data_IF_215895600159
#
_entry.id   IF_215895600159
#
_cell.length_a   1.000
_cell.length_b   1.000
_cell.length_c   1.000
_cell.angle_alpha   90.00
_cell.angle_beta   90.00
_cell.angle_gamma   90.00
#
_symmetry.space_group_name_H-M   'P 1'
#
loop_
_entity.id
_entity.type
_entity.pdbx_description
1 polymer ?
#
# COMPACT_ATOMS: atom_id res chain seq x y z
N UNK A 1 20.05 29.52 -55.69
CA UNK A 1 18.81 29.40 -56.83
C UNK A 1 17.37 29.53 -55.97
N UNK A 2 16.70 30.79 -56.13
CA UNK A 2 15.92 31.50 -55.46
C UNK A 2 14.26 30.97 -56.40
N UNK A 3 13.12 30.07 -55.94
CA UNK A 3 11.58 30.44 -56.72
C UNK A 3 10.75 29.94 -55.95
N UNK A 4 9.89 31.06 -55.96
CA UNK A 4 8.74 31.84 -55.31
C UNK A 4 7.63 31.10 -55.18
N UNK A 5 6.95 31.11 -54.25
CA UNK A 5 5.26 31.69 -54.06
C UNK A 5 4.41 30.63 -54.69
N UNK A 6 3.23 30.35 -54.00
CA UNK A 6 2.23 30.99 -54.25
C UNK A 6 1.05 30.78 -52.55
N UNK A 7 0.58 31.88 -52.15
CA UNK A 7 -0.70 31.91 -51.13
C UNK A 7 -1.67 32.35 -51.53
N UNK A 8 -2.47 31.29 -51.59
CA UNK A 8 -4.15 31.28 -51.47
C UNK A 8 -4.69 31.71 -50.19
N UNK A 9 -5.28 32.97 -50.75
CA UNK A 9 -5.88 34.21 -49.75
C UNK A 9 -7.46 33.14 -49.50
N UNK A 10 -8.21 33.11 -48.39
CA UNK A 10 -9.40 32.64 -48.01
C UNK A 10 -10.25 33.63 -47.26
N UNK A 11 -10.97 34.75 -47.56
CA UNK A 11 -11.62 35.66 -47.30
C UNK A 11 -13.00 35.49 -46.34
N UNK A 12 -12.80 35.35 -45.09
CA UNK A 12 -14.22 35.79 -43.95
C UNK A 12 -15.30 36.37 -44.67
N UNK A 13 -16.38 36.11 -44.97
CA UNK A 13 -17.97 36.90 -45.06
C UNK A 13 -18.53 36.84 -44.26
N UNK A 14 -19.54 37.46 -43.27
CA UNK A 14 -20.25 37.55 -42.08
C UNK A 14 -21.85 36.26 -42.51
N UNK A 15 -21.85 35.65 -41.60
CA UNK A 15 -22.31 36.24 -39.80
C UNK A 15 -23.80 36.16 -39.74
N UNK A 16 -24.12 35.18 -38.81
CA UNK A 16 -25.09 35.21 -38.10
C UNK A 16 -24.89 34.18 -36.70
N UNK A 17 -25.37 35.13 -35.54
CA UNK A 17 -25.31 35.56 -34.13
C UNK A 17 -25.92 34.02 -33.60
N UNK A 18 -25.37 33.23 -32.91
CA UNK A 18 -25.80 32.34 -31.77
C UNK A 18 -25.34 32.44 -30.51
N UNK A 19 -25.72 33.24 -29.99
CA UNK A 19 -25.31 33.19 -28.53
C UNK A 19 -25.71 32.02 -28.01
N UNK A 20 -25.36 31.10 -27.25
CA UNK A 20 -25.35 30.48 -25.79
C UNK A 20 -24.40 29.53 -25.21
N UNK A 21 -24.11 30.13 -23.74
CA UNK A 21 -23.37 28.91 -22.87
C UNK A 21 -21.93 29.00 -23.10
N UNK A 22 -21.59 30.03 -22.03
CA UNK A 22 -20.29 29.50 -20.91
C UNK A 22 -20.72 28.23 -20.18
N UNK A 23 -19.91 27.40 -20.81
CA UNK A 23 -19.47 26.34 -19.33
C UNK A 23 -18.58 25.75 -19.32
N UNK A 24 -17.47 25.71 -18.45
CA UNK A 24 -16.25 25.48 -18.89
C UNK A 24 -15.53 24.10 -19.45
N UNK A 25 -14.49 23.99 -19.92
CA UNK A 25 -13.55 22.81 -19.72
C UNK A 25 -13.27 22.51 -18.82
N UNK A 26 -13.34 22.29 -17.20
CA UNK A 26 -13.16 21.63 -16.13
C UNK A 26 -12.89 19.92 -17.05
N UNK A 27 -12.17 19.79 -17.49
CA UNK A 27 -11.48 18.37 -17.84
C UNK A 27 -10.08 18.19 -17.46
N UNK A 28 -9.75 18.51 -15.92
CA UNK A 28 -9.10 17.86 -15.09
C UNK A 28 -9.97 16.98 -14.36
N UNK A 29 -10.01 16.14 -14.07
CA UNK A 29 -10.44 15.28 -13.20
C UNK A 29 -9.37 13.59 -13.53
N UNK A 30 -8.48 13.94 -12.65
CA UNK A 30 -8.03 13.42 -11.35
C UNK A 30 -9.00 12.99 -10.41
N UNK A 31 -10.02 11.28 -11.19
CA UNK A 31 -10.62 10.86 -10.54
C UNK A 31 -9.50 9.90 -9.28
N UNK A 32 -9.49 10.55 -8.30
CA UNK A 32 -9.03 10.16 -6.70
C UNK A 32 -10.14 9.02 -6.72
N UNK A 33 -10.17 8.00 -7.48
CA UNK A 33 -11.13 7.18 -7.11
C UNK A 33 -11.12 6.57 -5.33
N UNK A 34 -12.15 7.38 -4.65
CA UNK A 34 -12.30 7.17 -3.15
C UNK A 34 -12.62 5.20 -3.33
N UNK A 35 -11.63 4.62 -2.90
CA UNK A 35 -12.64 2.87 -2.76
C UNK A 35 -13.03 2.99 -1.42
N UNK A 36 -14.49 2.32 -1.37
CA UNK A 36 -14.38 1.41 -0.14
C UNK A 36 -14.54 -0.05 -0.19
N UNK A 37 -13.89 -0.41 0.40
CA UNK A 37 -13.16 -2.17 0.49
C UNK A 37 -14.63 -2.67 1.64
N UNK A 38 -15.12 -3.56 1.58
CA UNK A 38 -16.33 -4.36 1.90
C UNK A 38 -15.07 -5.41 2.77
N UNK A 39 -14.75 -5.77 3.29
CA UNK A 39 -14.50 -7.03 3.72
C UNK A 39 -16.03 -7.93 4.27
N UNK A 40 -16.10 -8.49 3.26
CA UNK A 40 -17.64 -9.30 3.17
C UNK A 40 -17.24 -10.53 3.65
N UNK A 41 -17.16 -11.09 5.31
CA UNK A 41 -16.88 -12.67 5.68
C UNK A 41 -17.75 -13.17 4.62
N UNK A 42 -17.28 -14.27 4.05
CA UNK A 42 -18.11 -15.41 2.85
C UNK A 42 -18.36 -16.34 3.84
N UNK A 43 -19.77 -16.04 4.31
CA UNK A 43 -20.66 -17.09 5.51
C UNK A 43 -20.28 -18.67 4.86
N UNK A 44 -19.60 -19.43 4.63
CA UNK A 44 -19.89 -20.96 4.37
C UNK A 44 -21.03 -21.64 5.12
N UNK A 45 -21.90 -21.60 3.70
CA UNK A 45 -23.22 -22.47 4.78
C UNK A 45 -23.13 -23.72 5.16
N UNK A 46 -23.12 -24.22 6.13
CA UNK A 46 -22.70 -25.21 6.86
C UNK A 46 -24.64 -26.38 7.33
N UNK A 47 -24.19 -27.17 6.25
CA UNK A 47 -25.60 -28.32 6.26
C UNK A 47 -25.10 -28.74 7.83
N UNK A 48 -26.28 -28.39 8.61
CA UNK A 48 -26.70 -29.46 10.06
C UNK A 48 -27.73 -29.87 10.09
N UNK A 49 -27.94 -31.31 10.30
CA UNK A 49 -29.02 -31.94 10.45
C UNK A 49 -30.14 -32.55 11.35
N UNK A 50 -31.15 -32.44 10.67
CA UNK A 50 -32.78 -33.09 11.53
C UNK A 50 -32.14 -33.55 12.92
N UNK A 51 -32.98 -32.93 14.00
CA UNK A 51 -33.03 -33.25 15.13
C UNK A 51 -34.37 -32.91 15.57
N UNK A 52 -35.68 -33.74 15.54
CA UNK A 52 -36.66 -33.54 16.39
C UNK A 52 -36.94 -33.96 17.49
N UNK A 53 -37.79 -33.20 18.92
CA UNK A 53 -37.89 -33.47 20.04
C UNK A 53 -38.49 -32.11 20.48
N UNK A 54 -39.66 -32.54 21.14
CA UNK A 54 -40.67 -31.08 21.31
C UNK A 54 -40.36 -31.09 23.14
N UNK A 55 -40.42 -29.72 23.58
CA UNK A 55 -40.95 -29.25 25.13
C UNK A 55 -41.72 -28.34 25.20
N UNK A 56 -42.89 -28.09 25.84
CA UNK A 56 -43.51 -26.73 25.54
C UNK A 56 -43.82 -26.68 27.45
N UNK A 57 -43.37 -24.47 27.63
CA UNK A 57 -44.07 -24.83 28.78
C UNK A 57 -43.19 -23.00 28.76
N UNK A 58 -43.90 -21.95 29.00
CA UNK A 58 -43.27 -20.80 30.36
C UNK A 58 -43.31 -19.36 29.76
N UNK A 59 -44.25 -18.62 30.22
CA UNK A 59 -44.48 -17.07 29.76
C UNK A 59 -43.34 -16.26 30.56
N UNK A 60 -42.87 -15.16 30.22
CA UNK A 60 -42.61 -14.13 30.97
C UNK A 60 -42.12 -12.91 30.11
N UNK A 61 -42.78 -11.68 30.01
CA UNK A 61 -42.45 -10.23 29.67
C UNK A 61 -40.75 -9.91 29.69
N UNK A 62 -40.46 -9.06 28.95
CA UNK A 62 -39.38 -8.31 28.65
C UNK A 62 -38.85 -7.39 27.69
N UNK A 63 -39.57 -6.51 27.66
CA UNK A 63 -39.87 -5.45 26.75
C UNK A 63 -37.81 -4.52 27.05
N UNK A 64 -37.11 -4.82 25.31
CA UNK A 64 -36.36 -4.27 25.82
C UNK A 64 -36.19 -3.11 24.82
N UNK A 65 -36.18 -1.96 25.13
CA UNK A 65 -36.20 -0.89 24.03
C UNK A 65 -35.27 -1.01 23.03
N UNK A 66 -34.93 -1.00 21.83
CA UNK A 66 -33.98 -0.81 20.75
C UNK A 66 -33.25 0.15 21.04
N UNK A 67 -32.05 0.20 21.28
CA UNK A 67 -31.01 0.93 21.60
C UNK A 67 -30.53 1.62 20.31
N UNK A 68 -30.74 2.98 19.83
CA UNK A 68 -30.33 3.52 18.61
C UNK A 68 -28.62 2.94 18.07
N UNK A 69 -28.89 2.98 16.70
CA UNK A 69 -27.20 2.94 16.68
C UNK A 69 -26.20 3.97 16.94
N UNK A 70 -25.53 3.56 17.80
CA UNK A 70 -23.87 4.29 17.41
C UNK A 70 -23.68 4.91 16.55
N UNK A 71 -23.16 5.37 16.03
CA UNK A 71 -22.50 5.77 15.24
C UNK A 71 -20.94 5.84 15.48
N UNK A 72 -20.69 4.58 14.30
CA UNK A 72 -19.48 4.24 14.37
C UNK A 72 -18.69 5.49 14.42
N UNK A 73 -17.71 5.63 16.29
CA UNK A 73 -16.52 6.20 16.09
C UNK A 73 -15.70 5.94 14.80
N UNK A 74 -14.21 6.90 14.87
CA UNK A 74 -13.26 6.17 14.06
C UNK A 74 -12.98 4.89 14.65
N UNK A 75 -12.32 3.90 13.60
CA UNK A 75 -12.12 2.40 14.19
C UNK A 75 -10.53 2.74 13.93
N UNK A 76 -10.51 2.75 15.69
CA UNK A 76 -8.75 2.61 15.99
C UNK A 76 -8.86 1.32 15.44
N UNK A 77 -7.43 1.03 14.68
CA UNK A 77 -6.86 -0.02 14.30
C UNK A 77 -5.46 -0.66 15.37
N UNK A 78 -5.64 -1.71 15.80
CA UNK A 78 -4.70 -2.19 17.02
C UNK A 78 -3.26 -2.40 16.03
N UNK A 79 -2.68 -1.76 16.77
CA UNK A 79 -1.19 -2.63 16.84
C UNK A 79 -0.61 -3.65 16.53
N UNK A 80 -1.65 -4.35 17.32
CA UNK A 80 -1.20 -6.11 17.44
C UNK A 80 -2.27 -6.48 16.65
N UNK A 81 -2.58 -5.83 15.72
CA UNK A 81 -3.53 -6.80 14.55
C UNK A 81 -3.49 -6.61 13.52
N UNK A 82 -2.28 -7.05 12.39
CA UNK A 82 -2.21 -6.78 11.74
C UNK A 82 -3.14 -6.65 9.90
N UNK A 83 -4.12 -7.43 10.18
CA UNK A 83 -5.31 -8.06 9.43
C UNK A 83 -6.28 -7.36 9.59
N UNK A 84 -7.13 -6.76 8.40
CA UNK A 84 -8.31 -5.84 8.49
C UNK A 84 -9.78 -6.33 8.89
N UNK A 85 -9.59 -6.02 9.95
CA UNK A 85 -11.08 -6.71 10.22
C UNK A 85 -12.41 -7.01 9.49
N UNK A 86 -13.12 -7.89 9.56
CA UNK A 86 -14.37 -7.69 8.43
C UNK A 86 -15.29 -6.15 8.72
N UNK A 87 -15.34 -5.66 7.93
CA UNK A 87 -16.80 -4.47 7.83
C UNK A 87 -16.13 -3.01 8.40
N UNK A 88 -14.57 -3.23 8.36
CA UNK A 88 -13.94 -1.58 8.79
C UNK A 88 -14.27 -1.22 7.27
N UNK A 89 -14.71 0.07 7.03
CA UNK A 89 -14.43 0.75 5.44
C UNK A 89 -13.90 2.10 5.81
N UNK A 90 -12.04 1.60 4.87
CA UNK A 90 -11.66 2.10 5.24
C UNK A 90 -11.37 3.57 3.95
N UNK A 91 -10.56 4.97 3.91
CA UNK A 91 -10.93 5.32 2.53
C UNK A 91 -9.31 5.38 2.28
N UNK A 92 -9.27 4.47 0.99
CA UNK A 92 -8.21 4.31 0.33
C UNK A 92 -7.18 5.43 -0.66
N UNK A 93 -6.49 5.69 -0.46
CA UNK A 93 -5.51 6.43 -2.04
C UNK A 93 -4.27 5.64 -2.38
N UNK A 94 -4.51 4.54 -3.60
CA UNK A 94 -3.87 3.80 -4.18
C UNK A 94 -2.32 4.71 -4.32
N UNK A 95 -1.52 3.71 -4.11
CA UNK A 95 -0.07 3.78 -4.41
C UNK A 95 0.27 3.32 -5.43
N UNK A 96 -0.12 2.19 -5.46
CA UNK A 96 -0.33 1.20 -6.91
C UNK A 96 -0.66 -0.12 -6.87
N UNK A 97 -1.42 -0.35 -7.84
CA UNK A 97 -2.23 -1.57 -8.54
C UNK A 97 -1.43 -2.74 -9.37
N UNK A 98 -0.64 -2.35 -9.62
CA UNK A 98 0.74 -3.03 -10.59
C UNK A 98 0.32 -3.60 -11.97
N UNK A 99 -1.09 -3.11 -12.10
CA UNK A 99 -2.03 -4.17 -13.30
C UNK A 99 -1.35 -3.52 -14.35
N UNK A 100 -0.83 -2.39 -14.58
CA UNK A 100 -0.14 -1.58 -15.75
C UNK A 100 1.05 -2.76 -16.07
N UNK A 101 1.23 -3.31 -15.42
CA UNK A 101 2.88 -4.36 -15.60
C UNK A 101 4.08 -3.67 -15.60
N UNK A 102 4.44 -2.34 -15.05
CA UNK A 102 5.86 -1.97 -14.84
C UNK A 102 5.87 -1.37 -13.21
N UNK A 103 7.09 -1.43 -13.24
CA UNK A 103 7.37 -0.70 -11.56
C UNK A 103 7.77 0.50 -11.48
N UNK A 104 7.08 1.10 -12.14
CA UNK A 104 6.05 2.74 -11.24
C UNK A 104 5.18 2.96 -10.81
N UNK A 105 4.92 3.59 -9.85
CA UNK A 105 3.60 3.73 -8.91
C UNK A 105 3.39 4.56 -9.79
N UNK A 106 1.68 4.42 -9.13
CA UNK A 106 0.81 5.65 -9.90
C UNK A 106 0.87 6.78 -10.03
N UNK A 107 0.94 7.96 -11.06
CA UNK A 107 1.02 9.25 -10.53
C UNK A 107 -0.24 9.65 -9.72
N UNK A 108 -0.63 9.45 -8.83
CA UNK A 108 -1.58 10.16 -7.96
C UNK A 108 -0.94 11.04 -6.55
N UNK A 109 -1.57 12.26 -6.49
CA UNK A 109 -1.12 13.36 -5.39
C UNK A 109 0.29 13.74 -5.51
N UNK A 110 1.01 13.79 -6.51
CA UNK A 110 2.17 14.08 -7.22
C UNK A 110 3.05 13.10 -6.91
N UNK A 111 2.78 12.07 -6.27
CA UNK A 111 3.38 10.36 -5.87
C UNK A 111 3.92 10.02 -7.69
N UNK A 112 5.29 9.61 -7.27
CA UNK A 112 5.93 9.20 -8.92
C UNK A 112 6.62 8.15 -9.02
N UNK A 113 7.78 7.50 -7.75
CA UNK A 113 8.45 7.01 -7.75
C UNK A 113 8.70 5.51 -8.36
N UNK A 114 9.67 4.74 -8.21
CA UNK A 114 9.73 3.59 -8.79
C UNK A 114 9.97 2.44 -7.35
N UNK A 115 9.38 1.19 -7.93
CA UNK A 115 9.72 -0.14 -7.33
C UNK A 115 11.15 -1.01 -7.91
N UNK A 116 12.09 -0.74 -6.77
CA UNK A 116 13.30 -1.54 -7.05
C UNK A 116 14.11 -2.57 -5.61
N UNK A 117 14.89 -3.31 -6.42
CA UNK A 117 14.99 -4.49 -5.50
C UNK A 117 16.09 -4.23 -4.61
N UNK A 118 16.35 -4.49 -3.11
CA UNK A 118 17.28 -3.64 -2.62
C UNK A 118 18.01 -4.85 -1.54
N UNK A 119 19.35 -4.97 -1.60
CA UNK A 119 19.41 -5.96 -0.44
C UNK A 119 21.23 -5.71 0.62
N UNK A 120 21.50 -6.55 1.11
CA UNK A 120 22.60 -6.26 1.71
C UNK A 120 23.80 -6.36 1.64
N UNK A 121 23.48 -6.85 0.39
CA UNK A 121 25.16 -7.36 -1.07
C UNK A 121 25.69 -8.62 0.28
N UNK A 122 25.05 -9.40 0.65
CA UNK A 122 25.36 -10.75 1.16
C UNK A 122 24.60 -11.56 0.10
N UNK A 123 24.92 -12.50 0.79
CA UNK A 123 23.52 -13.73 0.05
C UNK A 123 24.23 -14.57 -1.43
N UNK A 124 23.33 -15.29 -1.62
CA UNK A 124 23.53 -15.97 -2.69
C UNK A 124 22.88 -15.19 -3.96
N UNK A 125 21.45 -14.69 -3.84
CA UNK A 125 20.98 -14.32 -5.10
C UNK A 125 19.65 -13.64 -4.25
N UNK A 126 19.48 -12.54 -5.28
CA UNK A 126 17.86 -11.98 -4.73
C UNK A 126 17.28 -11.65 -6.16
N UNK A 127 16.25 -12.10 -6.68
CA UNK A 127 15.64 -12.62 -8.17
C UNK A 127 14.16 -11.57 -8.05
N UNK A 128 13.40 -10.78 -8.55
CA UNK A 128 14.24 -10.35 -10.33
C UNK A 128 15.82 -9.33 -9.74
N UNK A 129 16.56 -9.81 -10.39
CA UNK A 129 18.13 -8.70 -10.06
C UNK A 129 17.84 -7.39 -10.87
N UNK A 130 16.78 -7.51 -11.78
CA UNK A 130 16.56 -5.95 -12.37
C UNK A 130 15.47 -5.65 -11.77
N UNK A 131 15.41 -4.78 -11.05
CA UNK A 131 13.67 -3.75 -10.82
C UNK A 131 12.69 -3.98 -11.91
N UNK A 132 13.25 -3.83 -13.14
CA UNK A 132 12.12 -3.61 -14.44
C UNK A 132 11.18 -4.50 -14.39
N UNK A 133 11.58 -6.53 -13.89
CA UNK A 133 11.18 -7.17 -13.80
C UNK A 133 10.32 -7.41 -12.40
N UNK A 134 10.42 -6.58 -11.49
CA UNK A 134 9.59 -6.70 -10.26
C UNK A 134 7.98 -7.30 -10.24
N UNK A 135 7.50 -6.83 -11.44
CA UNK A 135 6.19 -7.07 -11.59
C UNK A 135 5.84 -8.30 -12.36
N UNK A 136 5.42 -9.27 -11.63
CA UNK A 136 5.05 -10.49 -12.52
C UNK A 136 3.52 -11.20 -12.25
N UNK A 137 3.37 -11.93 -13.20
CA UNK A 137 1.95 -12.38 -13.48
C UNK A 137 1.28 -13.27 -12.07
N UNK A 138 -0.06 -13.03 -11.64
CA UNK A 138 -0.43 -13.80 -10.38
C UNK A 138 -1.05 -15.02 -11.25
N UNK A 139 -0.82 -16.57 -10.83
CA UNK A 139 -1.68 -17.32 -11.45
C UNK A 139 -1.96 -18.40 -10.23
N UNK A 140 -2.93 -18.91 -9.88
CA UNK A 140 -4.32 -18.04 -10.65
C UNK A 140 -4.81 -16.19 -10.25
N UNK A 141 -5.43 -15.64 -10.97
CA UNK A 141 -5.08 -14.84 -10.50
C UNK A 141 -6.41 -14.09 -9.31
N UNK A 142 -6.28 -13.25 -7.99
CA UNK A 142 -6.96 -12.91 -7.00
C UNK A 142 -8.13 -11.95 -7.33
N UNK A 143 -9.32 -11.83 -6.37
CA UNK A 143 -10.27 -11.24 -6.17
C UNK A 143 -9.14 -9.86 -5.62
N UNK A 144 -9.46 -8.60 -6.62
CA UNK A 144 -9.09 -7.60 -6.08
C UNK A 144 -9.74 -6.46 -5.27
N UNK A 145 -8.98 -5.52 -4.50
CA UNK A 145 -9.88 -4.86 -3.61
C UNK A 145 -11.14 -3.97 -3.98
N UNK A 146 -11.25 -3.65 -4.92
CA UNK A 146 -12.61 -3.27 -5.23
C UNK A 146 -13.58 -4.43 -6.51
N UNK A 147 -13.66 -5.36 -6.55
CA UNK A 147 -14.40 -6.64 -7.14
C UNK A 147 -13.68 -6.44 -8.69
N UNK A 148 -12.66 -5.90 -8.94
CA UNK A 148 -12.17 -6.25 -10.31
C UNK A 148 -11.19 -7.46 -10.01
N UNK A 149 -10.16 -7.79 -10.95
CA UNK A 149 -9.61 -9.14 -10.55
C UNK A 149 -8.17 -8.49 -10.96
N UNK A 150 -7.33 -8.54 -9.69
CA UNK A 150 -5.90 -8.58 -9.90
C UNK A 150 -5.13 -10.02 -10.13
N UNK A 151 -4.08 -9.62 -11.37
CA UNK A 151 -3.11 -10.57 -12.46
C UNK A 151 -1.79 -10.36 -12.19
N UNK A 152 -1.82 -9.35 -11.30
CA UNK A 152 -0.22 -8.33 -11.29
C UNK A 152 0.06 -8.55 -9.52
N UNK A 153 1.13 -8.71 -9.38
CA UNK A 153 1.63 -8.22 -8.38
C UNK A 153 3.28 -8.12 -8.34
N UNK A 154 3.72 -7.37 -7.10
CA UNK A 154 5.41 -7.91 -6.98
C UNK A 154 5.90 -8.86 -6.82
N UNK A 155 6.89 -9.66 -7.18
CA UNK A 155 7.09 -10.69 -6.74
C UNK A 155 8.73 -10.22 -6.53
N UNK A 156 9.43 -11.01 -5.03
CA UNK A 156 10.70 -11.03 -5.05
C UNK A 156 11.28 -12.32 -4.38
N UNK A 157 12.52 -13.04 -4.39
CA UNK A 157 13.03 -13.91 -3.78
C UNK A 157 14.24 -14.00 -3.69
N UNK A 158 14.75 -14.58 -2.60
CA UNK A 158 16.39 -14.77 -2.07
C UNK A 158 16.51 -15.30 -1.13
N UNK A 159 17.98 -15.40 -0.56
CA UNK A 159 18.66 -16.30 0.61
C UNK A 159 19.97 -15.70 1.13
N UNK A 160 20.30 -16.32 1.91
CA UNK A 160 21.98 -15.91 2.84
C UNK A 160 22.05 -14.73 2.97
N UNK A 161 21.00 -13.78 2.76
CA UNK A 161 21.85 -12.12 3.61
C UNK A 161 21.62 -12.23 5.03
N UNK A 162 23.50 -12.14 5.10
CA UNK A 162 23.84 -12.03 6.34
C UNK A 162 23.76 -10.92 7.56
N UNK A 163 23.98 -9.59 7.28
CA UNK A 163 23.61 -8.44 7.48
C UNK A 163 22.39 -7.81 7.77
N UNK A 164 21.85 -7.25 7.14
CA UNK A 164 19.95 -6.91 7.32
C UNK A 164 19.23 -7.39 6.48
N UNK A 165 19.47 -7.95 5.52
CA UNK A 165 18.43 -8.89 4.37
C UNK A 165 18.23 -8.17 2.99
N UNK A 166 16.78 -8.48 2.49
CA UNK A 166 16.83 -7.98 1.08
C UNK A 166 14.95 -7.92 1.41
N UNK A 167 15.05 -6.96 0.02
CA UNK A 167 13.44 -6.09 -0.18
C UNK A 167 13.22 -5.75 -1.16
N UNK A 168 11.96 -4.68 -1.73
CA UNK A 168 12.04 -3.93 -2.35
C UNK A 168 11.08 -2.82 -1.87
N UNK A 169 11.56 -1.97 -2.30
CA UNK A 169 11.05 -0.28 -1.71
C UNK A 169 10.28 0.09 -3.16
N UNK A 170 9.46 1.41 -2.70
CA UNK A 170 9.51 2.19 -3.39
C UNK A 170 9.40 3.67 -3.03
N UNK A 171 10.38 4.62 -3.26
CA UNK A 171 9.58 5.92 -3.72
C UNK A 171 8.88 6.54 -3.54
N UNK A 172 8.35 7.37 -2.80
CA UNK A 172 6.85 8.30 -3.08
C UNK A 172 6.90 9.57 -3.69
N UNK A 173 8.33 10.13 -3.71
CA UNK A 173 8.51 11.43 -4.31
C UNK A 173 9.71 11.62 -4.94
N UNK A 174 10.24 12.74 -5.53
CA UNK A 174 11.70 13.14 -5.90
C UNK A 174 12.60 13.62 -4.15
N UNK A 175 11.31 13.71 -3.38
CA UNK A 175 12.39 14.19 -1.88
C UNK A 175 11.70 13.73 -0.97
N UNK A 176 10.62 14.18 -0.21
CA UNK A 176 9.50 13.86 0.53
C UNK A 176 8.35 14.02 -0.02
N UNK A 177 6.92 13.11 0.64
CA UNK A 177 5.75 13.48 0.65
C UNK A 177 5.15 13.36 1.73
N UNK A 178 4.40 14.35 1.85
CA UNK A 178 3.46 14.88 2.93
C UNK A 178 2.37 13.89 2.35
N UNK A 179 2.32 13.17 3.36
CA UNK A 179 1.80 11.82 3.72
C UNK A 179 0.99 12.12 5.04
N UNK A 180 0.53 13.21 6.02
CA UNK A 180 0.16 13.49 7.21
C UNK A 180 -1.55 13.27 7.34
N UNK A 181 -2.46 13.33 5.84
CA UNK A 181 -3.49 12.81 5.83
C UNK A 181 -3.97 11.69 6.20
N UNK A 182 -2.67 10.89 6.53
CA UNK A 182 -3.14 9.47 6.11
C UNK A 182 -2.66 8.75 7.59
N UNK A 183 -3.07 7.82 8.06
CA UNK A 183 -2.95 6.84 9.14
C UNK A 183 -1.95 5.88 8.91
N UNK A 184 -1.88 5.47 7.61
CA UNK A 184 -0.91 4.16 7.39
C UNK A 184 -1.07 3.78 6.03
N UNK A 185 -0.80 2.44 5.53
CA UNK A 185 -0.76 1.61 4.53
C UNK A 185 -1.90 0.74 4.87
N UNK A 186 -2.15 -0.02 3.64
CA UNK A 186 -2.82 -1.27 3.37
C UNK A 186 -2.23 -2.05 2.07
N UNK A 187 -2.48 -3.12 2.26
CA UNK A 187 -1.46 -3.91 1.09
C UNK A 187 -2.04 -5.53 1.22
N UNK A 188 -2.19 -5.97 -0.25
CA UNK A 188 -2.22 -7.81 0.34
C UNK A 188 -1.07 -8.28 -0.12
N UNK A 189 -0.36 -9.12 0.68
CA UNK A 189 0.74 -9.93 0.62
C UNK A 189 0.69 -11.61 0.64
N UNK A 190 1.76 -12.35 0.20
CA UNK A 190 1.27 -13.80 0.78
C UNK A 190 2.83 -14.32 0.51
N UNK A 191 3.49 -15.45 1.29
CA UNK A 191 4.69 -16.14 0.68
C UNK A 191 4.36 -17.55 0.19
N UNK A 192 5.20 -17.98 -0.63
CA UNK A 192 5.01 -19.17 -0.94
C UNK A 192 5.71 -20.19 -0.87
N UNK A 193 4.80 -21.09 -0.26
CA UNK A 193 5.39 -22.50 0.45
C UNK A 193 6.17 -22.09 1.48
N UNK A 194 7.07 -23.14 1.60
CA UNK A 194 8.30 -23.14 2.57
C UNK A 194 9.09 -21.72 2.77
N UNK A 195 9.08 -20.79 2.57
CA UNK A 195 9.43 -19.42 2.38
C UNK A 195 9.27 -18.69 3.90
N UNK A 196 10.30 -18.42 4.37
CA UNK A 196 10.19 -17.47 5.93
C UNK A 196 8.85 -16.25 5.54
N UNK A 197 7.99 -15.96 6.44
CA UNK A 197 7.39 -15.61 6.59
C UNK A 197 6.96 -14.17 7.36
N UNK A 198 8.07 -13.67 7.84
CA UNK A 198 8.25 -12.12 8.46
C UNK A 198 8.52 -11.62 7.60
N UNK A 199 7.62 -10.07 7.40
CA UNK A 199 7.76 -9.19 6.59
C UNK A 199 7.67 -8.12 7.09
N UNK A 200 9.11 -7.53 7.77
CA UNK A 200 9.14 -6.44 7.87
C UNK A 200 8.61 -5.28 7.04
N UNK A 201 7.60 -4.16 7.76
CA UNK A 201 7.13 -2.46 6.58
C UNK A 201 7.44 -1.96 7.59
N UNK A 202 8.73 -1.08 6.70
CA UNK A 202 8.80 -0.04 7.12
C UNK A 202 8.53 1.39 6.39
N UNK A 203 8.67 2.19 7.28
CA UNK A 203 8.34 3.73 6.91
C UNK A 203 9.37 4.75 6.96
N UNK A 204 10.34 4.52 5.36
CA UNK A 204 11.20 5.93 5.97
C UNK A 204 11.06 7.03 5.48
N UNK A 205 11.55 8.07 6.61
CA UNK A 205 11.24 9.18 6.92
C UNK A 205 12.76 10.03 6.80
N UNK A 206 12.35 11.68 6.71
CA UNK A 206 13.86 12.12 6.91
C UNK A 206 14.47 12.24 7.69
N UNK A 207 13.89 11.73 8.97
CA UNK A 207 14.76 11.71 10.52
C UNK A 207 15.57 10.51 9.98
N UNK A 208 15.25 9.66 9.50
CA UNK A 208 15.57 8.67 9.81
C UNK A 208 17.00 7.79 8.75
N UNK A 209 16.51 8.60 7.35
CA UNK A 209 16.96 8.58 6.35
C UNK A 209 18.44 9.05 5.93
N UNK A 210 19.43 8.83 5.77
CA UNK A 210 20.99 9.75 5.72
C UNK A 210 20.91 10.67 4.72
N UNK A 211 20.34 10.91 3.68
CA UNK A 211 20.09 12.05 2.89
C UNK A 211 18.65 12.74 3.54
N UNK A 212 18.56 12.74 4.84
CA UNK A 212 17.53 13.84 5.41
C UNK A 212 18.02 15.10 6.27
N UNK A 213 19.04 14.57 6.54
CA UNK A 213 20.37 15.57 6.85
C UNK A 213 19.85 16.11 8.38
N UNK A 214 19.18 14.74 9.32
CA UNK A 214 19.00 15.11 10.65
C UNK A 214 19.80 13.54 11.26
N UNK A 215 19.72 12.71 10.84
CA UNK A 215 21.56 11.37 11.35
C UNK A 215 22.62 11.58 10.29
N UNK A 216 23.41 10.88 10.79
CA UNK A 216 24.77 10.80 10.03
C UNK A 216 25.08 9.33 9.72
N UNK A 217 25.34 8.84 8.70
CA UNK A 217 25.78 7.86 7.45
C UNK A 217 26.53 7.14 8.78
N UNK A 218 27.82 7.74 8.84
CA UNK A 218 29.40 7.13 9.08
C UNK A 218 28.61 7.77 10.45
N UNK A 219 28.66 7.63 11.45
CA UNK A 219 28.35 8.41 12.95
C UNK A 219 30.02 7.89 14.05
N UNK A 220 30.70 8.83 14.20
CA UNK A 220 31.51 8.55 14.98
C UNK A 220 30.79 8.15 16.57
N UNK A 221 29.83 8.13 16.78
CA UNK A 221 28.88 7.78 18.23
C UNK A 221 27.90 7.12 17.41
N UNK A 222 27.82 5.79 18.00
CA UNK A 222 26.86 4.56 17.70
C UNK A 222 25.25 5.68 17.38
N UNK A 223 25.04 6.31 18.66
CA UNK A 223 23.90 7.06 18.31
C UNK A 223 23.10 8.01 18.01
N UNK A 224 24.40 8.48 16.94
CA UNK A 224 24.10 9.75 16.09
C UNK A 224 23.58 8.90 14.25
N UNK A 225 23.81 7.20 14.25
CA UNK A 225 23.50 6.68 12.83
C UNK A 225 22.35 6.70 12.43
N UNK A 226 22.07 6.38 11.18
CA UNK A 226 20.93 6.53 9.93
C UNK A 226 20.68 5.36 10.25
N UNK A 227 19.41 4.41 9.13
CA UNK A 227 18.34 3.50 8.98
C UNK A 227 17.93 2.85 10.04
N UNK A 228 18.24 3.23 11.15
CA UNK A 228 16.68 2.55 11.94
C UNK A 228 15.35 3.33 11.72
N UNK A 229 14.85 2.32 10.90
CA UNK A 229 13.83 3.04 10.08
C UNK A 229 12.65 2.64 11.28
N UNK A 230 11.19 3.52 11.17
CA UNK A 230 10.12 2.83 11.34
C UNK A 230 9.68 2.37 11.14
N UNK A 231 9.26 0.15 11.93
CA UNK A 231 8.68 -0.46 11.13
C UNK A 231 8.05 -1.42 12.32
N UNK A 232 7.20 -1.79 11.61
CA UNK A 232 6.36 -3.29 12.12
C UNK A 232 6.68 -4.29 11.22
N UNK A 233 6.19 -5.54 12.10
CA UNK A 233 6.52 -7.09 10.86
C UNK A 233 5.01 -7.77 10.74
N UNK A 234 5.01 -8.08 9.71
CA UNK A 234 3.45 -8.90 9.50
C UNK A 234 3.70 -10.29 9.21
N UNK A 235 3.21 -11.13 9.46
CA UNK A 235 3.75 -12.91 9.25
C UNK A 235 2.08 -13.33 8.17
N UNK A 236 3.19 -14.01 7.16
CA UNK A 236 2.78 -13.93 5.84
C UNK A 236 2.10 -15.62 5.76
N UNK A 237 1.17 -15.66 5.11
CA UNK A 237 1.19 -17.45 5.46
C UNK A 237 0.79 -17.83 3.35
N UNK A 238 0.71 -18.81 3.03
CA UNK A 238 0.38 -19.36 1.86
C UNK A 238 -0.81 -18.79 0.46
N UNK A 239 -1.46 -18.12 1.30
CA UNK A 239 -2.62 -17.41 1.05
C UNK A 239 -2.46 -15.86 1.02
N UNK A 240 -2.87 -15.28 0.01
CA UNK A 240 -3.10 -13.96 0.15
C UNK A 240 -4.04 -13.40 1.00
N UNK A 241 -3.40 -12.26 1.81
CA UNK A 241 -3.78 -11.63 3.46
C UNK A 241 -3.73 -10.32 3.10
N UNK A 242 -4.78 -9.62 3.58
CA UNK A 242 -5.38 -8.40 3.38
C UNK A 242 -4.43 -7.36 4.39
N UNK A 243 -3.23 -6.84 4.42
CA UNK A 243 -2.84 -5.95 5.71
C UNK A 243 -3.42 -4.55 5.94
N UNK A 244 -3.31 -4.14 7.15
CA UNK A 244 -3.14 -2.60 7.44
C UNK A 244 -1.54 -2.62 8.47
N UNK A 245 -1.10 -1.43 8.22
CA UNK A 245 0.52 -1.28 8.89
C UNK A 245 -0.08 0.81 9.49
N UNK A 246 -0.30 0.70 10.98
CA UNK A 246 -0.54 2.11 11.86
C UNK A 246 0.51 2.45 11.48
N UNK A 247 1.00 3.86 11.26
CA UNK A 247 1.54 4.86 11.04
C UNK A 247 2.18 4.86 12.59
N UNK A 248 1.37 5.12 14.09
CA UNK A 248 1.63 5.35 15.27
C UNK A 248 2.01 4.09 16.03
N UNK A 249 2.03 2.92 15.02
CA UNK A 249 2.30 1.87 16.06
C UNK A 249 3.75 1.53 15.68
N UNK A 250 4.65 2.36 14.66
CA UNK A 250 5.92 1.63 14.31
C UNK A 250 7.39 2.30 15.00
N UNK A 251 7.95 1.51 15.04
CA UNK A 251 9.12 1.39 16.24
C UNK A 251 9.75 1.76 15.36
N UNK A 252 11.54 1.92 16.40
CA UNK A 252 12.75 1.73 15.72
C UNK A 252 13.52 0.52 16.37
N UNK A 253 14.28 -0.10 15.97
CA UNK A 253 14.54 -1.45 16.44
C UNK A 253 15.95 -1.01 17.80
N UNK A 254 16.36 0.64 17.60
CA UNK A 254 16.47 1.20 18.91
C UNK A 254 18.52 0.81 19.09
N UNK A 255 19.00 1.15 17.57
CA UNK A 255 20.48 1.81 16.98
C UNK A 255 20.47 3.12 16.28
N UNK A 256 21.13 3.91 16.26
CA UNK A 256 21.40 5.15 15.87
C UNK A 256 20.30 6.02 16.76
N UNK A 257 20.40 6.99 15.77
CA UNK A 257 19.10 8.37 16.76
C UNK A 257 17.81 7.72 16.48
N UNK A 258 17.45 8.05 18.04
CA UNK A 258 15.93 7.66 18.29
C UNK A 258 15.15 8.79 18.00
N UNK A 259 13.39 7.90 17.86
CA UNK A 259 12.56 9.53 17.29
C UNK A 259 11.38 8.81 18.23
N UNK A 260 10.62 9.85 18.67
CA UNK A 260 9.20 9.31 19.30
C UNK A 260 8.36 8.78 18.09
N UNK A 261 8.41 9.10 16.77
CA UNK A 261 7.48 8.49 15.62
C UNK A 261 7.86 9.23 14.44
N UNK A 262 7.34 8.04 13.21
CA UNK A 262 7.82 8.24 11.76
C UNK A 262 7.11 9.84 11.86
N UNK A 263 7.55 10.44 10.64
CA UNK A 263 6.93 12.05 9.79
C UNK A 263 6.58 11.66 9.07
N UNK A 264 5.33 11.83 8.63
CA UNK A 264 4.09 11.09 7.96
C UNK A 264 3.99 12.17 7.00
N UNK A 265 4.59 13.74 7.19
CA UNK A 265 4.30 14.34 6.90
C UNK A 265 5.85 15.05 6.04
N UNK A 266 6.74 14.08 5.86
CA UNK A 266 8.02 13.88 5.35
C UNK A 266 8.55 12.91 5.17
N UNK A 267 7.50 12.25 4.63
CA UNK A 267 7.91 10.46 4.16
C UNK A 267 8.45 10.25 2.57
N UNK A 268 9.59 9.27 2.88
CA UNK A 268 10.74 9.53 1.64
C UNK A 268 9.85 7.83 0.66
N UNK A 269 10.15 6.97 1.93
CA UNK A 269 10.25 5.54 0.85
C UNK A 269 9.51 4.14 1.78
N UNK A 270 8.99 3.50 1.08
CA UNK A 270 7.93 2.54 2.07
C UNK A 270 9.16 1.14 1.35
N UNK A 271 9.39 0.47 2.30
CA UNK A 271 10.37 -0.93 2.34
C UNK A 271 9.38 -1.99 2.72
N UNK A 272 9.59 -3.13 2.26
CA UNK A 272 9.00 -4.71 2.19
C UNK A 272 10.28 -5.28 2.49
N UNK A 273 11.01 -5.91 3.43
CA UNK A 273 11.92 -5.85 3.95
C UNK A 273 11.80 -8.00 4.55
N UNK A 274 12.33 -8.37 4.01
CA UNK A 274 13.23 -9.78 4.43
C UNK A 274 14.29 -9.47 5.60
N UNK A 275 14.13 -9.89 6.73
CA UNK A 275 15.30 -10.33 7.65
C UNK A 275 16.13 -11.36 7.23
N UNK A 276 17.25 -11.64 7.17
CA UNK A 276 17.95 -12.62 6.39
C UNK A 276 18.70 -13.88 7.57
N UNK A 277 18.95 -14.91 7.70
CA UNK A 277 19.56 -15.15 6.19
C UNK A 277 18.65 -16.32 5.67
N UNK A 278 17.07 -16.64 6.19
CA UNK A 278 16.64 -17.03 5.14
C UNK A 278 15.86 -17.34 3.88
N UNK A 279 15.76 -17.79 3.78
CA UNK A 279 15.24 -17.97 2.07
C UNK A 279 13.78 -17.51 2.38
N UNK A 280 13.31 -16.91 1.24
CA UNK A 280 12.34 -16.02 0.81
C UNK A 280 11.63 -16.16 -0.35
N UNK A 281 10.36 -15.94 -0.55
CA UNK A 281 9.89 -15.87 -1.80
C UNK A 281 8.54 -15.20 -1.77
N UNK A 282 8.63 -13.98 -1.72
CA UNK A 282 7.09 -13.17 -1.50
C UNK A 282 6.30 -12.17 -2.43
N UNK A 283 5.45 -12.40 -2.10
CA UNK A 283 4.29 -11.12 -3.39
C UNK A 283 3.64 -10.48 -2.47
N UNK A 284 3.43 -9.03 -3.00
CA UNK A 284 3.35 -7.36 -2.61
C UNK A 284 2.02 -6.90 -3.70
N UNK A 285 0.78 -6.50 -3.19
CA UNK A 285 0.21 -5.94 -4.42
C UNK A 285 -1.09 -5.02 -3.58
N UNK A 286 -1.82 -4.51 -4.59
CA UNK A 286 -2.92 -3.41 -4.12
C UNK A 286 -2.83 -1.72 -2.61
N UNK A 287 -0.63 -1.75 -3.24
CA UNK A 287 -0.43 -1.08 -1.69
C UNK A 287 -1.45 0.47 -2.18
N UNK A 288 -1.89 0.81 -0.42
CA UNK A 288 -2.61 1.60 -0.74
C UNK A 288 -1.98 2.49 0.71
N UNK A 289 -2.43 3.96 1.14
CA UNK A 289 -2.92 4.81 2.04
C UNK A 289 -4.02 4.64 2.58
N UNK A 290 -4.35 4.74 4.00
CA UNK A 290 -5.65 5.08 4.44
C UNK A 290 -6.33 6.15 5.26
N UNK A 291 -7.20 6.79 5.64
CA UNK A 291 -7.52 7.30 6.48
C UNK A 291 -9.29 7.17 7.35
#
# INVERSE_FOLDING_TARGET
>A
MITQRTQTVIRCVGGAAITILCIGCAQIFNFDKEYLIRNESSGGGGAGGDASGGGAGGDASGGGAGGGGAGGGPVELDCDVNEIPPGVDLHLSLIDDLEDGNNRIKYIERRHGYWVVFNDGTGVKQEPTNSARLVSAIDPPRPGSNGEISKKALHTSGEGFTTWGAGVSTDLNDTFYDASEYRGITFWARADGDSFTDLNVDFVDRQTVWDGGICVQEPTEPRTGCNDHFHTSVTLDSRWRYFHVTASCLVQQGFGMQFDGVKMDELKTLHFTVFGPQAFSIWIDDISFYR
#
